data_IF_502156600621
#
_entry.id   IF_502156600621
#
_cell.length_a   1.000
_cell.length_b   1.000
_cell.length_c   1.000
_cell.angle_alpha   90.00
_cell.angle_beta   90.00
_cell.angle_gamma   90.00
#
_symmetry.space_group_name_H-M   'P 1'
#
loop_
_entity.id
_entity.type
_entity.pdbx_description
1 polymer ?
#
# COMPACT_ATOMS: atom_id res chain seq x y z
N UNK A 1 26.16 13.70 14.74
CA UNK A 1 25.16 13.32 14.35
C UNK A 1 24.90 13.94 13.02
N UNK A 2 24.67 13.23 11.79
CA UNK A 2 24.21 13.65 10.66
C UNK A 2 22.87 14.55 10.43
N UNK A 3 21.79 14.19 11.38
CA UNK A 3 20.34 14.85 11.59
C UNK A 3 19.72 13.83 10.32
N UNK A 4 20.27 12.39 10.05
CA UNK A 4 19.76 11.61 8.98
C UNK A 4 18.99 10.36 9.87
N UNK A 5 17.53 10.45 9.50
CA UNK A 5 16.51 9.50 9.93
C UNK A 5 17.26 7.87 9.45
N UNK A 6 16.81 7.04 10.44
CA UNK A 6 17.31 5.38 10.14
C UNK A 6 16.55 4.80 9.47
N UNK A 7 16.13 3.94 8.77
CA UNK A 7 15.24 3.43 7.95
C UNK A 7 15.34 2.13 8.36
N UNK A 8 14.80 1.35 9.56
CA UNK A 8 14.58 -0.47 9.76
C UNK A 8 13.76 -0.74 8.55
N UNK A 9 14.62 -2.08 8.19
CA UNK A 9 13.79 -2.56 7.10
C UNK A 9 14.09 -4.26 7.75
N UNK A 10 12.58 -4.57 7.73
CA UNK A 10 12.58 -6.41 7.74
C UNK A 10 11.93 -6.56 6.31
N UNK A 11 12.41 -7.97 5.84
CA UNK A 11 11.95 -8.51 4.77
C UNK A 11 11.94 -9.82 5.32
N UNK A 12 10.32 -10.48 4.58
CA UNK A 12 10.49 -12.02 5.37
C UNK A 12 11.35 -12.89 4.22
N UNK A 13 12.10 -12.87 3.03
CA UNK A 13 12.91 -13.60 2.72
C UNK A 13 13.94 -13.38 3.05
N UNK A 14 14.40 -12.55 3.52
CA UNK A 14 16.20 -12.10 4.69
C UNK A 14 16.09 -12.41 6.00
N UNK A 15 14.53 -12.86 6.58
CA UNK A 15 14.74 -13.11 8.32
C UNK A 15 15.56 -14.10 8.91
N UNK A 16 16.02 -13.86 9.96
CA UNK A 16 17.23 -14.27 10.71
C UNK A 16 17.59 -16.03 10.86
N UNK A 17 17.80 -17.30 11.03
CA UNK A 17 17.73 -17.82 10.51
C UNK A 17 16.94 -18.63 12.07
N UNK A 18 17.52 -17.93 13.03
CA UNK A 18 17.38 -18.25 14.90
C UNK A 18 15.67 -17.89 14.55
N UNK A 19 15.03 -16.86 14.39
CA UNK A 19 13.79 -16.35 14.54
C UNK A 19 13.05 -17.43 13.40
N UNK A 20 13.42 -17.66 12.03
CA UNK A 20 12.44 -19.11 11.25
C UNK A 20 12.35 -19.88 12.19
N UNK A 21 13.04 -20.52 12.91
CA UNK A 21 13.13 -21.73 13.69
C UNK A 21 12.48 -21.63 15.13
N UNK A 22 12.34 -20.16 15.59
CA UNK A 22 12.01 -20.14 17.02
C UNK A 22 9.95 -20.19 16.69
N UNK A 23 9.71 -19.49 15.11
CA UNK A 23 7.80 -19.09 14.90
C UNK A 23 8.41 -20.48 13.97
N UNK A 24 8.63 -21.07 13.62
CA UNK A 24 8.33 -22.42 12.34
C UNK A 24 8.34 -21.81 10.88
N UNK A 25 8.87 -20.50 10.84
CA UNK A 25 8.43 -19.73 9.38
C UNK A 25 8.43 -18.36 9.21
N UNK A 26 8.38 -17.77 8.26
CA UNK A 26 8.06 -16.12 7.96
C UNK A 26 6.49 -16.33 9.24
N UNK A 27 6.66 -15.53 9.74
CA UNK A 27 5.07 -15.43 10.85
C UNK A 27 5.09 -13.53 11.46
N UNK A 28 3.79 -12.98 11.54
CA UNK A 28 4.20 -11.94 11.74
C UNK A 28 4.65 -11.63 12.92
N UNK A 29 4.58 -12.31 13.95
CA UNK A 29 6.09 -12.25 15.45
C UNK A 29 6.69 -12.22 14.96
N UNK A 30 7.90 -13.36 14.45
CA UNK A 30 8.79 -13.22 13.68
C UNK A 30 9.48 -12.15 13.11
N UNK A 31 8.71 -11.61 12.30
CA UNK A 31 9.05 -10.38 11.39
C UNK A 31 8.97 -8.91 12.14
N UNK A 32 8.16 -8.66 13.52
CA UNK A 32 8.20 -7.79 14.41
C UNK A 32 9.05 -8.12 15.38
N UNK A 33 9.24 -9.20 15.80
CA UNK A 33 10.68 -9.73 17.30
C UNK A 33 11.69 -9.11 16.44
N UNK A 34 11.89 -9.04 14.65
CA UNK A 34 13.55 -8.33 14.25
C UNK A 34 13.72 -7.12 14.08
N UNK A 35 12.52 -6.73 13.61
CA UNK A 35 12.27 -4.91 13.94
C UNK A 35 12.75 -4.46 15.23
N UNK A 36 11.97 -5.08 16.35
CA UNK A 36 11.91 -4.59 17.73
C UNK A 36 13.65 -4.37 18.38
N UNK A 37 14.14 -5.83 17.51
CA UNK A 37 15.18 -6.33 17.85
C UNK A 37 16.19 -5.06 17.40
N UNK A 38 16.41 -4.76 15.87
CA UNK A 38 16.95 -3.40 15.53
C UNK A 38 16.73 -1.92 15.80
N UNK A 39 15.36 -1.85 16.44
CA UNK A 39 15.23 -0.87 17.10
C UNK A 39 15.95 -0.71 18.20
N UNK A 40 15.92 -1.78 19.43
CA UNK A 40 16.71 -1.71 20.65
C UNK A 40 18.39 -1.74 20.31
N UNK A 41 18.75 -1.91 18.93
CA UNK A 41 20.33 -2.00 19.13
C UNK A 41 20.51 -0.47 18.58
N UNK A 42 19.55 0.38 18.05
CA UNK A 42 19.84 1.75 17.85
C UNK A 42 19.68 2.75 19.13
N UNK A 43 18.60 2.24 19.84
CA UNK A 43 18.26 3.02 21.22
C UNK A 43 19.51 2.91 22.21
N UNK A 44 20.08 2.02 21.98
CA UNK A 44 21.06 1.15 22.82
C UNK A 44 22.35 2.80 22.52
N UNK A 45 22.08 2.96 21.15
CA UNK A 45 23.39 3.94 20.40
C UNK A 45 23.02 5.33 20.80
N UNK A 46 21.49 5.55 21.81
CA UNK A 46 21.02 6.56 21.90
C UNK A 46 21.02 7.05 20.61
N UNK A 47 19.97 6.65 19.82
CA UNK A 47 19.69 7.14 18.19
C UNK A 47 18.03 6.45 18.21
N UNK A 48 17.40 7.66 18.37
CA UNK A 48 15.32 7.58 17.82
C UNK A 48 15.10 8.01 16.85
N UNK A 49 15.51 8.61 16.04
CA UNK A 49 14.84 8.94 14.44
C UNK A 49 14.70 8.22 13.40
N UNK A 50 14.28 7.10 14.13
CA UNK A 50 13.53 5.77 13.30
C UNK A 50 12.39 5.67 12.41
N UNK A 51 12.44 5.02 11.26
CA UNK A 51 11.30 4.71 10.44
C UNK A 51 11.01 2.98 10.02
N UNK A 52 10.01 2.33 10.50
CA UNK A 52 9.99 0.87 10.78
C UNK A 52 9.01 0.23 9.54
N UNK A 53 10.22 -0.62 8.80
CA UNK A 53 9.49 -1.27 7.34
C UNK A 53 9.43 -2.90 7.70
N UNK A 54 8.15 -3.39 7.83
CA UNK A 54 8.24 -5.34 7.69
C UNK A 54 7.82 -5.42 6.74
N UNK A 55 8.12 -6.29 5.36
CA UNK A 55 7.71 -6.62 4.36
C UNK A 55 7.76 -7.79 4.02
N UNK A 56 6.60 -8.34 3.12
CA UNK A 56 6.36 -10.14 2.88
C UNK A 56 5.90 -10.18 1.74
N UNK A 57 6.00 -10.92 1.07
CA UNK A 57 5.21 -11.48 -0.02
C UNK A 57 3.99 -11.97 0.17
N UNK A 58 3.60 -12.43 1.08
CA UNK A 58 1.83 -13.08 1.78
C UNK A 58 1.48 -11.71 2.14
N UNK A 59 0.67 -11.57 1.65
CA UNK A 59 -0.24 -10.23 1.72
C UNK A 59 -1.06 -10.41 3.42
N UNK A 60 -1.33 -11.50 3.86
CA UNK A 60 -2.08 -11.87 5.24
C UNK A 60 -1.30 -11.24 5.98
N UNK A 61 -0.03 -12.19 6.18
CA UNK A 61 0.96 -12.13 6.81
C UNK A 61 1.72 -10.57 7.07
N UNK A 62 1.94 -9.89 5.93
CA UNK A 62 2.38 -8.57 5.73
C UNK A 62 1.56 -7.47 6.51
N UNK A 63 0.26 -7.71 6.39
CA UNK A 63 -1.18 -6.85 6.73
C UNK A 63 -0.58 -7.40 8.80
N UNK A 64 -1.14 -8.64 9.22
CA UNK A 64 -0.93 -8.54 10.61
C UNK A 64 0.47 -8.38 10.91
N UNK A 65 1.61 -8.23 10.42
CA UNK A 65 2.79 -7.82 11.07
C UNK A 65 2.79 -6.38 11.36
N UNK A 66 2.41 -5.52 10.13
CA UNK A 66 2.38 -4.02 10.56
C UNK A 66 1.45 -3.95 12.00
N UNK A 67 -0.04 -4.74 11.74
CA UNK A 67 -1.07 -4.69 12.40
C UNK A 67 -0.23 -4.71 14.17
N UNK A 68 0.54 -5.96 14.16
CA UNK A 68 0.92 -6.23 15.45
C UNK A 68 2.00 -5.00 15.90
N UNK A 69 2.97 -4.39 14.93
CA UNK A 69 4.18 -3.56 15.08
C UNK A 69 3.38 -2.11 15.61
N UNK A 70 2.32 -1.28 15.04
CA UNK A 70 1.09 -0.38 14.84
C UNK A 70 1.37 -0.32 16.46
N UNK A 71 0.75 -1.61 17.53
CA UNK A 71 0.40 -1.35 18.56
C UNK A 71 1.61 -1.81 19.71
N UNK A 72 2.90 -2.08 18.96
CA UNK A 72 3.93 -2.05 19.88
C UNK A 72 4.86 -1.39 20.14
N UNK A 73 4.52 0.06 18.92
CA UNK A 73 6.00 1.07 18.95
C UNK A 73 5.00 2.85 18.04
N UNK A 74 5.46 3.73 18.86
CA UNK A 74 5.10 4.87 18.32
C UNK A 74 5.48 5.18 17.06
N UNK A 75 6.95 4.81 16.48
CA UNK A 75 7.63 4.46 15.44
C UNK A 75 7.14 4.88 14.27
N UNK A 76 7.31 5.71 13.12
CA UNK A 76 6.38 5.81 11.92
C UNK A 76 6.68 4.52 11.18
N UNK A 77 6.03 4.31 10.61
CA UNK A 77 4.99 2.99 9.63
C UNK A 77 5.99 2.99 7.90
N UNK A 78 6.78 2.65 7.43
CA UNK A 78 6.64 3.00 6.00
C UNK A 78 6.13 1.19 5.42
N UNK A 79 4.90 1.56 5.02
CA UNK A 79 4.39 -0.17 4.01
C UNK A 79 5.03 -0.46 3.16
N UNK A 80 4.99 -1.14 3.15
CA UNK A 80 4.83 -2.19 1.17
C UNK A 80 4.88 -3.69 1.48
N UNK A 81 4.79 -4.52 0.18
CA UNK A 81 4.59 -5.42 -0.03
C UNK A 81 5.84 -5.90 -1.23
N UNK A 82 6.74 -6.29 -0.53
CA UNK A 82 8.10 -6.73 -0.90
C UNK A 82 7.57 -8.62 -2.15
N UNK A 83 8.34 -8.64 -3.13
CA UNK A 83 8.64 -9.75 -4.48
C UNK A 83 6.33 -9.02 -4.57
N UNK A 84 6.03 -8.22 -4.71
CA UNK A 84 4.63 -7.77 -5.32
C UNK A 84 4.24 -8.96 -6.38
N UNK A 85 5.29 -8.91 -7.39
CA UNK A 85 5.22 -9.52 -8.93
C UNK A 85 5.17 -8.30 -10.11
N UNK A 86 4.58 -9.25 -10.93
CA UNK A 86 4.11 -8.23 -12.39
C UNK A 86 3.06 -6.72 -11.89
N UNK A 87 2.43 -6.27 -12.92
CA UNK A 87 1.88 -4.44 -12.52
C UNK A 87 0.52 -5.15 -12.04
N UNK A 88 -0.37 -6.07 -13.03
CA UNK A 88 -1.49 -6.55 -12.51
C UNK A 88 -1.89 -7.08 -11.04
N UNK A 89 -0.81 -8.48 -10.96
CA UNK A 89 -1.21 -8.80 -9.36
C UNK A 89 -0.08 -7.88 -8.72
N UNK A 90 1.01 -7.75 -8.45
CA UNK A 90 1.71 -6.19 -7.93
C UNK A 90 1.20 -5.10 -7.45
N UNK A 91 0.07 -4.64 -8.34
CA UNK A 91 -1.00 -3.86 -7.68
C UNK A 91 -1.85 -4.01 -6.89
N UNK A 92 -2.27 -5.70 -7.34
CA UNK A 92 -3.43 -6.07 -6.41
C UNK A 92 -3.22 -6.00 -5.20
N UNK A 93 -1.81 -6.89 -5.18
CA UNK A 93 -1.27 -7.28 -3.39
C UNK A 93 -1.17 -5.89 -3.03
N UNK A 94 -0.01 -4.74 -3.62
CA UNK A 94 -0.34 -3.88 -3.20
C UNK A 94 -1.32 -2.48 -2.46
N UNK A 95 -2.27 -2.88 -2.98
CA UNK A 95 -3.77 -2.17 -3.02
C UNK A 95 -4.16 -2.80 -1.50
N UNK A 96 -4.33 -4.17 -1.62
CA UNK A 96 -5.00 -5.06 -0.42
C UNK A 96 -3.61 -5.06 0.77
N UNK A 97 -2.29 -4.55 0.42
CA UNK A 97 -1.52 -5.05 1.60
C UNK A 97 -0.98 -3.35 1.96
N UNK A 98 -1.25 -2.38 1.40
CA UNK A 98 -0.87 -1.15 1.90
C UNK A 98 -2.16 -0.22 1.72
N UNK A 99 -2.69 -0.43 1.02
CA UNK A 99 -4.65 0.60 1.35
C UNK A 99 -4.98 0.00 2.24
N UNK A 100 -5.20 -2.01 2.46
CA UNK A 100 -6.32 -1.85 3.45
C UNK A 100 -5.64 -1.54 4.75
N UNK A 101 -4.03 -1.25 5.35
CA UNK A 101 -3.63 -0.78 6.37
C UNK A 101 -4.08 0.39 6.29
N UNK A 102 -4.01 1.55 5.47
CA UNK A 102 -3.83 2.77 5.34
C UNK A 102 -5.36 3.12 5.62
N UNK A 103 -6.37 2.36 5.07
CA UNK A 103 -7.86 2.65 5.65
C UNK A 103 -8.37 2.12 7.52
N UNK A 104 -7.59 1.72 8.01
CA UNK A 104 -6.84 1.44 9.54
C UNK A 104 -6.01 2.39 9.96
N UNK A 105 -5.74 3.76 9.11
CA UNK A 105 -5.20 4.62 9.65
C UNK A 105 -3.79 4.23 10.15
N UNK A 106 -3.08 3.00 9.45
CA UNK A 106 -1.61 2.21 10.24
C UNK A 106 -0.73 2.83 8.59
N UNK A 107 -0.03 3.58 8.87
CA UNK A 107 1.19 3.64 8.34
C UNK A 107 1.19 5.48 7.59
N UNK A 108 2.68 5.46 7.72
CA UNK A 108 3.06 7.44 7.19
C UNK A 108 3.48 7.33 5.75
N UNK A 109 4.49 6.47 5.72
CA UNK A 109 5.07 5.99 4.28
C UNK A 109 4.66 5.12 3.84
N UNK A 110 4.45 4.93 2.06
CA UNK A 110 4.21 4.13 1.22
C UNK A 110 5.38 3.81 0.09
N UNK A 111 5.49 2.69 -0.17
CA UNK A 111 6.35 2.25 -1.55
C UNK A 111 5.73 0.84 -2.22
N UNK A 112 4.84 1.08 -3.30
CA UNK A 112 4.76 -0.11 -4.52
C UNK A 112 6.09 -0.79 -5.06
N UNK A 113 5.85 -2.04 -5.00
CA UNK A 113 7.08 -2.01 -5.69
C UNK A 113 6.25 -3.51 -6.74
N UNK A 114 7.09 -3.10 -8.44
CA UNK A 114 6.85 -3.44 -9.41
C UNK A 114 7.38 -4.13 -9.91
N UNK A 115 7.50 -5.18 -10.80
CA UNK A 115 8.63 -5.97 -12.24
C UNK A 115 8.10 -5.20 -13.52
N UNK A 116 8.40 -3.49 -13.36
CA UNK A 116 7.94 -2.97 -13.99
C UNK A 116 8.62 -1.67 -13.70
N UNK A 117 8.93 -0.28 -15.02
CA UNK A 117 9.18 0.67 -15.08
C UNK A 117 9.01 1.60 -13.67
N UNK A 118 10.00 2.11 -12.63
CA UNK A 118 9.50 2.62 -11.59
C UNK A 118 8.67 3.70 -11.38
N UNK A 119 8.49 4.49 -12.87
CA UNK A 119 7.59 5.46 -12.79
C UNK A 119 5.56 4.94 -12.63
N UNK A 120 5.58 3.91 -13.07
CA UNK A 120 4.70 2.75 -12.76
C UNK A 120 4.61 2.57 -10.85
N UNK A 121 4.98 2.35 -10.18
CA UNK A 121 5.00 2.16 -9.13
C UNK A 121 4.55 3.64 -8.47
N UNK A 122 5.08 4.31 -9.23
CA UNK A 122 4.68 5.99 -8.29
C UNK A 122 3.58 5.84 -8.59
N UNK A 123 3.07 6.06 -10.05
CA UNK A 123 1.55 5.74 -10.10
C UNK A 123 0.29 4.97 -9.90
N UNK A 124 0.90 3.56 -9.14
CA UNK A 124 0.00 2.65 -8.79
C UNK A 124 0.20 2.87 -6.81
N UNK A 125 1.08 3.76 -7.02
CA UNK A 125 0.78 4.48 -4.87
C UNK A 125 -0.19 5.37 -5.21
N UNK A 126 0.04 6.48 -6.13
CA UNK A 126 -1.16 7.76 -6.05
C UNK A 126 -2.39 6.43 -6.32
N UNK A 127 -2.50 5.94 -7.00
CA UNK A 127 -4.16 5.02 -7.16
C UNK A 127 -4.44 4.64 -5.98
N UNK A 128 -3.44 3.70 -5.24
CA UNK A 128 -3.91 3.50 -3.81
C UNK A 128 -4.37 4.42 -2.82
N UNK A 129 -3.39 5.70 -2.75
CA UNK A 129 -3.86 6.49 -1.95
C UNK A 129 -5.14 7.45 -2.68
N UNK A 130 -5.34 7.54 -3.03
CA UNK A 130 -7.10 7.96 -4.14
C UNK A 130 -8.04 6.86 -3.60
N UNK A 131 -7.74 6.09 -4.13
CA UNK A 131 -8.66 4.89 -3.74
C UNK A 131 -9.00 4.79 -2.29
N UNK A 132 -8.09 4.87 -1.49
CA UNK A 132 -8.08 4.93 0.01
C UNK A 132 -8.53 6.42 0.48
N UNK A 133 -9.17 7.09 -0.21
CA UNK A 133 -9.38 8.15 0.73
C UNK A 133 -8.58 9.22 0.71
N UNK A 134 -7.42 8.85 1.03
CA UNK A 134 -6.21 9.98 1.79
C UNK A 134 -5.64 11.25 1.08
N UNK A 135 -5.97 11.30 -0.55
CA UNK A 135 -5.01 11.59 -1.51
C UNK A 135 -6.03 11.63 -2.78
N UNK A 136 -6.36 12.79 -2.92
CA UNK A 136 -7.12 12.98 -4.19
C UNK A 136 -6.00 13.74 -4.84
N UNK A 137 -5.53 12.96 -6.19
CA UNK A 137 -4.97 13.49 -6.85
C UNK A 137 -4.74 13.97 -8.32
N UNK A 138 -6.25 13.78 -9.09
CA UNK A 138 -6.60 14.05 -10.31
C UNK A 138 -8.62 14.04 -9.97
N UNK A 139 -9.38 13.47 -11.10
CA UNK A 139 -10.29 13.35 -11.13
C UNK A 139 -11.13 11.88 -10.34
N UNK A 140 -12.20 11.62 -9.76
CA UNK A 140 -12.33 11.00 -8.98
C UNK A 140 -13.84 10.31 -10.41
N UNK A 141 -13.85 9.16 -11.11
CA UNK A 141 -14.26 8.61 -12.10
C UNK A 141 -15.32 8.00 -11.22
N UNK A 142 -16.55 8.07 -11.21
CA UNK A 142 -17.86 6.75 -10.95
C UNK A 142 -18.40 6.51 -11.79
N UNK A 143 -18.12 4.99 -12.18
CA UNK A 143 -18.96 4.62 -12.99
C UNK A 143 -20.21 3.50 -13.01
N UNK A 144 -21.61 3.74 -13.30
CA UNK A 144 -22.41 2.47 -13.37
C UNK A 144 -22.29 1.41 -13.91
N UNK A 145 -22.46 0.16 -13.01
CA UNK A 145 -22.59 -1.59 -13.42
C UNK A 145 -23.30 -1.37 -14.37
N UNK A 146 -22.80 -2.23 -15.86
CA UNK A 146 -24.51 -2.32 -16.98
C UNK A 146 -25.15 -3.27 -16.27
N UNK A 147 -26.41 -2.92 -16.32
CA UNK A 147 -27.29 -3.36 -16.06
C UNK A 147 -28.50 -3.54 -16.52
N UNK A 148 -30.44 -4.66 -16.86
CA UNK A 148 -31.08 -4.94 -17.34
C UNK A 148 -31.82 -3.24 -17.34
N UNK A 149 -31.50 -2.26 -16.78
CA UNK A 149 -31.78 -0.75 -16.84
C UNK A 149 -30.57 0.35 -17.69
N UNK A 150 -30.05 -0.28 -17.93
CA UNK A 150 -28.91 0.36 -18.98
C UNK A 150 -29.64 0.68 -20.60
N UNK A 151 -29.90 1.92 -21.00
CA UNK A 151 -30.23 2.49 -22.27
C UNK A 151 -29.40 2.33 -23.15
N UNK A 152 -27.59 2.88 -22.93
CA UNK A 152 -27.24 2.70 -23.94
C UNK A 152 -26.00 1.61 -23.66
N UNK A 153 -24.80 1.84 -24.62
CA UNK A 153 -23.40 1.30 -24.72
C UNK A 153 -23.04 2.05 -23.88
N UNK A 154 -22.89 2.11 -22.75
CA UNK A 154 -21.70 2.18 -21.29
C UNK A 154 -20.59 1.94 -21.38
N UNK A 155 -20.05 1.49 -21.51
CA UNK A 155 -18.87 0.70 -21.34
C UNK A 155 -17.62 1.53 -22.63
N UNK A 156 -17.84 1.62 -23.65
CA UNK A 156 -17.24 2.77 -24.34
C UNK A 156 -17.00 4.20 -23.95
N UNK A 157 -18.00 4.57 -23.13
CA UNK A 157 -18.29 5.86 -23.02
C UNK A 157 -17.28 6.29 -21.59
N UNK A 158 -18.13 5.05 -20.67
CA UNK A 158 -16.77 5.61 -19.81
C UNK A 158 -15.42 5.07 -19.47
N UNK A 159 -15.03 4.11 -20.77
CA UNK A 159 -13.41 4.51 -20.91
C UNK A 159 -12.97 5.59 -22.24
N UNK A 160 -14.01 6.46 -22.57
CA UNK A 160 -13.37 7.30 -23.03
C UNK A 160 -13.80 8.78 -22.07
N UNK A 161 -14.65 8.89 -21.27
CA UNK A 161 -14.78 9.69 -20.13
C UNK A 161 -12.72 9.50 -19.52
N UNK A 162 -12.56 8.20 -19.06
CA UNK A 162 -11.27 7.82 -18.64
C UNK A 162 -10.37 8.40 -19.31
N UNK A 163 -10.32 8.13 -20.16
CA UNK A 163 -8.83 8.58 -21.30
C UNK A 163 -8.79 10.41 -21.27
N UNK A 164 -10.07 10.67 -21.64
CA UNK A 164 -9.93 12.24 -21.11
C UNK A 164 -9.35 12.70 -20.22
N UNK A 165 -9.95 12.10 -19.23
CA UNK A 165 -9.52 12.88 -17.49
C UNK A 165 -8.07 12.30 -17.25
N UNK A 166 -7.07 11.45 -18.30
CA UNK A 166 -5.65 11.27 -17.80
C UNK A 166 -5.06 12.42 -18.34
N UNK A 167 -4.10 12.97 -16.88
CA UNK A 167 -3.49 13.95 -17.07
C UNK A 167 -4.56 14.98 -16.33
N UNK A 168 -5.25 15.22 -16.04
CA UNK A 168 -6.28 15.70 -14.95
C UNK A 168 -5.72 15.74 -13.98
N UNK A 169 -5.55 17.15 -13.38
CA UNK A 169 -5.38 17.01 -12.07
C UNK A 169 -6.38 17.74 -10.68
N UNK A 170 -7.62 18.06 -11.30
CA UNK A 170 -8.55 19.30 -10.49
C UNK A 170 -8.97 17.64 -9.93
N UNK A 171 -9.36 18.32 -8.60
CA UNK A 171 -9.94 16.77 -7.64
C UNK A 171 -11.40 17.43 -7.89
N UNK A 172 -12.48 16.74 -9.16
CA UNK A 172 -13.40 16.90 -9.35
C UNK A 172 -13.56 14.81 -9.56
N UNK A 173 -15.05 15.25 -9.28
CA UNK A 173 -16.03 14.16 -9.18
C UNK A 173 -16.75 13.60 -10.88
N UNK A 174 -16.57 13.00 -11.42
CA UNK A 174 -17.51 12.97 -12.40
C UNK A 174 -17.81 11.31 -12.78
N UNK A 175 -19.25 11.27 -12.65
CA UNK A 175 -20.40 10.33 -12.92
C UNK A 175 -20.34 9.94 -14.48
N UNK A 176 -20.46 8.45 -14.83
CA UNK A 176 -21.37 7.91 -16.19
C UNK A 176 -22.38 7.26 -15.60
N UNK A 177 -23.50 7.61 -16.14
CA UNK A 177 -24.55 6.74 -15.20
C UNK A 177 -25.37 6.11 -16.42
N UNK A 178 -25.79 5.13 -16.15
CA UNK A 178 -26.40 4.45 -17.49
C UNK A 178 -28.47 4.25 -17.74
N UNK A 179 -28.27 4.96 -16.74
CA UNK A 179 -29.95 5.11 -16.32
C UNK A 179 -30.37 6.46 -15.24
N UNK A 180 -31.95 6.20 -15.35
CA UNK A 180 -32.36 7.95 -14.63
C UNK A 180 -32.46 7.32 -13.17
N UNK A 181 -32.18 5.98 -13.35
CA UNK A 181 -32.59 5.93 -11.42
C UNK A 181 -31.38 6.13 -10.94
N UNK A 182 -29.87 6.67 -11.26
CA UNK A 182 -28.70 6.78 -10.90
C UNK A 182 -28.27 7.92 -11.45
N UNK A 183 -28.86 8.23 -12.50
CA UNK A 183 -28.05 9.69 -13.65
C UNK A 183 -28.96 10.90 -13.33
#
# INVERSE_FOLDING_TARGET
>A
SEGIPIRIGVNGGSLERELLRKYGGVTPEALVESAMGHVRLLNDCNFDDICISVKCSRVPVNMAAYQLLHRQTDYPLHLGVTEAGTPRMGVLKSAIGIGGLLCQGIGDTIRVSLTADPVEEVRAAKDILSAAGLRQTGPNLISCPTCGRTKYDMIPIAREVERRLEGCTKPITVAVMGCVVNG
#
